data_IF_332523160131
#
_entry.id   IF_332523160131
#
_cell.length_a   1.000
_cell.length_b   1.000
_cell.length_c   1.000
_cell.angle_alpha   90.00
_cell.angle_beta   90.00
_cell.angle_gamma   90.00
#
_symmetry.space_group_name_H-M   'P 1'
#
loop_
_entity.id
_entity.type
_entity.pdbx_description
1 polymer ?
#
# COMPACT_ATOMS: atom_id res chain seq x y z
N UNK A 1 -9.57 -16.59 -10.73
CA UNK A 1 -8.25 -17.08 -9.96
C UNK A 1 -8.32 -18.57 -9.42
N UNK A 2 -9.04 -18.93 -8.36
CA UNK A 2 -9.36 -20.43 -7.76
C UNK A 2 -9.96 -21.13 -9.48
N UNK A 3 -10.50 -20.57 -10.14
CA UNK A 3 -10.71 -21.78 -11.14
C UNK A 3 -9.52 -22.07 -12.03
N UNK A 4 -8.61 -21.26 -12.28
CA UNK A 4 -7.06 -21.50 -12.94
C UNK A 4 -6.45 -22.51 -11.67
N UNK A 5 -6.93 -22.27 -10.72
CA UNK A 5 -5.83 -22.91 -9.68
C UNK A 5 -6.43 -24.69 -9.69
N UNK A 6 -7.86 -24.47 -9.94
CA UNK A 6 -8.40 -25.72 -10.08
C UNK A 6 -7.84 -26.83 -11.42
N UNK A 7 -7.50 -25.78 -12.76
CA UNK A 7 -7.70 -26.25 -13.55
C UNK A 7 -5.73 -26.66 -13.70
N UNK A 8 -4.93 -25.56 -13.12
CA UNK A 8 -3.71 -25.88 -13.14
C UNK A 8 -3.39 -27.19 -12.36
N UNK A 9 -4.45 -27.86 -10.74
CA UNK A 9 -4.27 -28.64 -10.09
C UNK A 9 -4.51 -30.35 -11.73
N UNK A 10 -5.89 -29.78 -12.05
CA UNK A 10 -6.46 -30.94 -12.88
C UNK A 10 -5.13 -31.64 -14.17
N UNK A 11 -4.88 -30.83 -14.71
CA UNK A 11 -3.37 -30.80 -15.65
C UNK A 11 -1.90 -31.71 -14.80
N UNK A 12 -1.77 -31.06 -13.86
CA UNK A 12 -0.63 -31.37 -13.00
C UNK A 12 -0.96 -32.99 -12.64
N UNK A 13 -2.13 -33.50 -12.02
CA UNK A 13 -2.40 -34.82 -11.64
C UNK A 13 -2.30 -35.44 -12.86
N UNK A 14 -3.15 -35.47 -14.12
CA UNK A 14 -3.01 -36.11 -15.43
C UNK A 14 -1.42 -36.07 -15.86
N UNK A 15 -0.66 -35.45 -15.05
CA UNK A 15 0.44 -35.51 -15.96
C UNK A 15 0.53 -34.51 -17.10
N UNK A 16 0.13 -33.77 -17.77
CA UNK A 16 -0.39 -33.10 -18.99
C UNK A 16 0.05 -31.57 -19.05
N UNK A 17 0.66 -31.47 -20.11
CA UNK A 17 1.37 -29.67 -20.14
C UNK A 17 0.23 -28.81 -20.75
N UNK A 18 -0.49 -28.29 -19.68
CA UNK A 18 -1.31 -27.03 -21.20
C UNK A 18 -0.94 -25.92 -20.97
N UNK A 19 -0.12 -25.10 -22.58
CA UNK A 19 0.32 -24.26 -22.58
C UNK A 19 -0.30 -22.65 -22.25
N UNK A 20 -1.86 -23.07 -22.64
CA UNK A 20 -3.12 -22.35 -22.25
C UNK A 20 -3.36 -21.67 -20.88
N UNK A 21 -2.88 -22.82 -20.07
CA UNK A 21 -3.66 -22.33 -18.60
C UNK A 21 -1.99 -21.80 -18.23
N UNK A 22 -1.03 -21.79 -18.52
CA UNK A 22 0.43 -21.41 -18.15
C UNK A 22 0.33 -19.24 -19.08
N UNK A 23 -0.37 -19.19 -19.91
CA UNK A 23 -0.25 -17.69 -20.48
C UNK A 23 -2.00 -17.06 -19.60
N UNK A 24 -2.65 -17.94 -19.36
CA UNK A 24 -4.06 -17.05 -18.68
C UNK A 24 -3.45 -16.81 -17.22
N UNK A 25 -2.21 -17.60 -16.76
CA UNK A 25 -1.73 -17.27 -15.39
C UNK A 25 -1.00 -15.88 -15.81
N UNK A 26 -0.06 -16.01 -16.37
CA UNK A 26 0.69 -14.68 -16.96
C UNK A 26 0.05 -13.75 -16.98
N UNK A 27 -1.19 -13.79 -17.79
CA UNK A 27 -2.21 -12.50 -17.98
C UNK A 27 -2.72 -12.07 -16.68
N UNK A 28 -2.61 -12.89 -15.72
CA UNK A 28 -3.15 -12.36 -14.08
C UNK A 28 -2.36 -11.81 -13.34
N UNK A 29 -0.63 -11.85 -13.90
CA UNK A 29 0.42 -11.39 -13.09
C UNK A 29 0.79 -10.15 -12.86
N UNK A 30 -0.01 -9.29 -14.30
CA UNK A 30 -0.39 -8.02 -14.27
C UNK A 30 -1.17 -7.47 -13.16
N UNK A 31 -1.86 -8.08 -12.52
CA UNK A 31 -3.21 -7.95 -11.55
C UNK A 31 -2.38 -7.80 -10.06
N UNK A 32 -0.80 -8.95 -9.68
CA UNK A 32 -0.11 -8.61 -8.32
C UNK A 32 0.79 -7.48 -8.47
N UNK A 33 1.45 -7.66 -6.90
CA UNK A 33 2.37 -6.99 -6.45
C UNK A 33 3.22 -7.69 -7.49
N UNK A 34 4.31 -6.53 -7.38
CA UNK A 34 5.63 -6.00 -8.19
C UNK A 34 6.29 -7.21 -8.52
N UNK A 35 6.67 -7.88 -6.90
CA UNK A 35 7.58 -8.95 -6.83
C UNK A 35 6.88 -10.88 -7.39
N UNK A 36 5.53 -10.29 -6.75
CA UNK A 36 4.56 -11.69 -7.36
C UNK A 36 4.97 -11.54 -8.82
N UNK A 37 4.38 -10.64 -9.79
CA UNK A 37 4.70 -10.67 -10.94
C UNK A 37 5.80 -11.11 -11.93
N UNK A 38 6.81 -10.83 -11.00
CA UNK A 38 8.53 -10.89 -11.51
C UNK A 38 8.17 -12.53 -11.35
N UNK A 39 7.94 -12.87 -10.27
CA UNK A 39 8.04 -14.47 -9.83
C UNK A 39 7.46 -15.24 -11.15
N UNK A 40 6.37 -14.87 -11.22
CA UNK A 40 5.27 -15.78 -12.18
C UNK A 40 5.46 -15.74 -13.47
N UNK A 41 6.24 -14.95 -13.76
CA UNK A 41 6.72 -14.29 -15.48
C UNK A 41 8.09 -15.46 -15.72
N UNK A 42 8.83 -15.19 -14.49
CA UNK A 42 9.90 -16.34 -14.55
C UNK A 42 9.81 -17.42 -14.84
N UNK A 43 8.57 -18.20 -13.73
CA UNK A 43 8.41 -19.55 -13.93
C UNK A 43 7.70 -19.35 -15.49
N UNK A 44 6.99 -19.23 -15.63
CA UNK A 44 6.31 -18.77 -17.38
C UNK A 44 7.74 -18.96 -18.08
N UNK A 45 8.55 -18.24 -18.41
CA UNK A 45 9.65 -17.97 -19.31
C UNK A 45 10.50 -19.45 -18.77
N UNK A 46 10.87 -20.18 -17.58
CA UNK A 46 11.21 -21.73 -17.55
C UNK A 46 10.25 -22.62 -18.16
N UNK A 47 8.88 -22.84 -17.83
CA UNK A 47 8.29 -23.37 -18.47
C UNK A 47 8.43 -23.40 -20.15
N UNK A 48 8.05 -22.17 -20.65
CA UNK A 48 8.78 -22.25 -22.03
C UNK A 48 10.04 -22.68 -22.83
N UNK A 49 10.96 -22.67 -21.85
CA UNK A 49 12.65 -22.85 -21.82
C UNK A 49 12.04 -24.66 -22.12
N UNK A 50 11.68 -25.34 -20.95
CA UNK A 50 11.58 -27.01 -21.01
C UNK A 50 10.56 -27.88 -22.16
N UNK A 51 9.81 -27.01 -22.71
CA UNK A 51 8.84 -27.23 -23.36
C UNK A 51 9.36 -27.26 -24.79
N UNK A 52 10.24 -26.16 -25.02
CA UNK A 52 10.66 -25.81 -26.12
C UNK A 52 12.43 -27.05 -26.19
N UNK A 53 12.62 -27.54 -25.24
CA UNK A 53 13.43 -28.75 -25.30
C UNK A 53 13.05 -30.01 -25.39
N UNK A 54 11.30 -30.16 -25.67
CA UNK A 54 10.76 -31.53 -25.36
C UNK A 54 11.13 -32.23 -24.01
N UNK A 55 11.06 -31.52 -22.60
CA UNK A 55 11.04 -32.08 -21.77
C UNK A 55 10.21 -31.58 -20.36
N UNK A 56 8.98 -32.01 -20.92
CA UNK A 56 7.65 -32.23 -20.64
C UNK A 56 7.59 -32.29 -18.87
N UNK A 57 8.14 -32.90 -18.42
CA UNK A 57 8.58 -33.33 -16.94
C UNK A 57 8.92 -31.93 -16.40
N UNK A 58 9.91 -31.50 -16.86
CA UNK A 58 10.59 -30.06 -16.56
C UNK A 58 9.19 -28.69 -16.31
N UNK A 59 8.48 -29.26 -17.70
CA UNK A 59 8.06 -28.30 -17.73
C UNK A 59 6.37 -28.37 -16.57
N UNK A 60 6.11 -29.78 -16.37
CA UNK A 60 5.16 -29.91 -15.45
C UNK A 60 6.10 -29.57 -14.05
N UNK A 61 6.84 -29.49 -13.48
CA UNK A 61 7.13 -29.13 -12.68
C UNK A 61 7.46 -27.60 -12.55
N UNK A 62 7.37 -26.78 -13.23
CA UNK A 62 7.03 -25.40 -13.68
C UNK A 62 5.65 -25.12 -13.34
N UNK A 63 4.84 -25.69 -13.78
CA UNK A 63 3.13 -25.69 -13.65
C UNK A 63 2.81 -26.10 -12.24
N UNK A 64 3.54 -26.69 -11.60
CA UNK A 64 3.77 -27.25 -9.98
C UNK A 64 3.89 -26.08 -9.19
N UNK A 65 5.00 -25.19 -9.88
CA UNK A 65 5.73 -24.03 -8.30
C UNK A 65 4.89 -23.16 -8.89
N UNK A 66 3.94 -22.67 -10.00
CA UNK A 66 3.16 -21.97 -10.44
C UNK A 66 2.14 -22.31 -9.76
N UNK A 67 1.53 -23.50 -9.36
CA UNK A 67 0.31 -23.77 -8.76
C UNK A 67 0.42 -23.29 -6.75
N UNK A 68 1.60 -23.39 -6.72
CA UNK A 68 1.94 -23.74 -5.32
C UNK A 68 2.51 -21.50 -5.27
N UNK A 69 2.57 -20.89 -5.89
CA UNK A 69 2.97 -19.44 -5.56
C UNK A 69 0.98 -19.09 -5.95
N UNK A 70 0.19 -19.41 -7.16
CA UNK A 70 -0.83 -18.92 -6.51
C UNK A 70 -1.64 -19.70 -5.92
N UNK A 71 -1.66 -20.55 -4.92
CA UNK A 71 -2.00 -20.96 -3.86
C UNK A 71 -1.75 -20.21 -2.47
N UNK A 72 -0.47 -20.39 -2.17
CA UNK A 72 0.18 -18.91 -1.61
C UNK A 72 -0.58 -17.66 -1.58
N UNK A 73 -1.04 -17.33 -2.62
CA UNK A 73 -1.66 -16.21 -3.10
C UNK A 73 -2.70 -15.97 -2.65
N UNK A 74 -3.57 -17.30 -2.55
CA UNK A 74 -4.58 -17.31 -3.13
C UNK A 74 -5.05 -17.45 -1.26
N UNK A 75 -4.04 -18.01 -0.13
CA UNK A 75 -4.34 -18.01 0.82
C UNK A 75 -3.72 -16.99 2.19
N UNK A 76 -3.20 -15.75 1.64
CA UNK A 76 -3.06 -14.76 1.52
C UNK A 76 -4.13 -13.72 0.99
N UNK A 77 -4.61 -14.14 0.41
CA UNK A 77 -6.08 -13.12 -0.74
C UNK A 77 -7.53 -13.72 0.31
N UNK A 78 -7.15 -14.57 0.56
CA UNK A 78 -8.48 -15.17 1.55
C UNK A 78 -8.30 -14.20 2.77
N UNK A 79 -9.35 -13.26 3.03
CA UNK A 79 -9.35 -12.23 4.50
C UNK A 79 -9.08 -13.09 5.33
N UNK A 80 -7.97 -13.17 6.35
CA UNK A 80 -8.34 -13.43 7.31
C UNK A 80 -9.66 -13.86 8.20
N UNK A 81 -10.29 -14.81 7.20
CA UNK A 81 -11.38 -15.32 7.94
C UNK A 81 -11.44 -15.81 9.12
N UNK A 82 -11.49 -14.59 10.47
CA UNK A 82 -10.82 -14.73 11.68
C UNK A 82 -9.39 -14.25 11.89
N UNK A 83 -9.93 -11.94 12.06
CA UNK A 83 -9.35 -11.10 12.82
C UNK A 83 -8.16 -10.82 11.87
N UNK A 84 -9.06 -9.51 11.23
CA UNK A 84 -8.14 -8.29 11.45
C UNK A 84 -8.18 -8.26 13.02
N UNK A 85 -6.94 -7.89 13.76
CA UNK A 85 -6.76 -7.68 15.08
C UNK A 85 -8.23 -6.87 15.59
N UNK A 86 -9.24 -7.35 16.87
CA UNK A 86 -10.23 -6.95 16.91
C UNK A 86 -10.05 -5.77 17.03
N UNK A 87 -11.22 -4.81 16.38
CA UNK A 87 -10.94 -3.19 16.07
C UNK A 87 -10.94 -2.76 17.83
N UNK A 88 -10.91 -3.76 18.70
CA UNK A 88 -10.73 -3.01 20.13
C UNK A 88 -9.40 -2.82 20.25
N UNK A 89 -8.14 -3.31 19.63
CA UNK A 89 -6.97 -2.81 19.65
C UNK A 89 -6.18 -2.06 19.14
N UNK A 90 -6.74 -1.12 17.85
CA UNK A 90 -6.55 -0.26 16.58
C UNK A 90 -7.00 0.94 17.05
N UNK A 91 -6.01 2.14 17.15
CA UNK A 91 -6.85 3.18 17.60
C UNK A 91 -8.06 3.66 16.63
N UNK A 92 -8.85 4.12 17.65
CA UNK A 92 -9.66 4.64 16.36
C UNK A 92 -9.95 6.16 16.47
N UNK A 93 -11.16 6.12 15.40
CA UNK A 93 -11.82 7.87 15.60
C UNK A 93 -13.24 8.31 15.21
N UNK A 94 -13.67 8.92 15.40
CA UNK A 94 -15.43 8.95 15.34
C UNK A 94 -15.50 10.45 15.20
N UNK A 95 -16.11 11.06 13.63
CA UNK A 95 -15.46 11.96 13.15
C UNK A 95 -17.42 12.72 13.25
N UNK A 96 -17.66 13.71 13.66
CA UNK A 96 -18.70 14.76 13.56
C UNK A 96 -19.03 15.12 11.99
N UNK A 97 -20.38 15.60 11.70
CA UNK A 97 -19.79 16.49 10.17
C UNK A 97 -19.43 17.09 10.26
N UNK A 98 -19.29 18.55 10.62
CA UNK A 98 -18.66 18.95 10.42
C UNK A 98 -16.67 19.06 10.39
N UNK A 99 -16.36 17.51 11.23
CA UNK A 99 -15.37 17.68 11.02
C UNK A 99 -14.86 16.71 9.51
N UNK A 100 -15.87 15.92 9.66
CA UNK A 100 -15.91 15.25 8.23
C UNK A 100 -15.82 16.29 6.60
N UNK A 101 -16.56 17.05 6.95
CA UNK A 101 -16.36 18.04 5.67
C UNK A 101 -15.09 18.80 5.67
N UNK A 102 -14.84 18.89 6.83
CA UNK A 102 -13.55 19.96 6.67
C UNK A 102 -12.46 18.64 6.30
N UNK A 103 -12.27 17.58 6.53
CA UNK A 103 -10.91 16.87 6.28
C UNK A 103 -11.27 16.55 4.96
N UNK A 104 -12.49 16.33 4.35
CA UNK A 104 -12.78 16.25 2.68
C UNK A 104 -12.17 17.57 2.39
N UNK A 105 -12.77 18.02 2.75
CA UNK A 105 -11.78 19.58 2.34
C UNK A 105 -10.55 19.59 1.98
N UNK A 106 -9.79 19.09 2.68
CA UNK A 106 -8.30 19.22 2.82
C UNK A 106 -8.00 17.86 1.96
N UNK A 107 -8.18 17.29 1.93
CA UNK A 107 -8.15 15.80 0.87
C UNK A 107 -8.71 16.48 -0.51
N UNK A 108 -9.60 16.96 -0.58
CA UNK A 108 -9.69 17.68 -1.93
C UNK A 108 -8.23 19.39 -2.26
N UNK A 109 -7.75 19.42 -1.60
CA UNK A 109 -7.02 20.43 -1.79
C UNK A 109 -5.52 19.78 -1.87
N UNK A 110 -5.52 18.83 -1.22
CA UNK A 110 -3.79 18.01 -1.17
C UNK A 110 -4.10 17.56 -2.73
N UNK A 111 -5.42 16.75 -2.95
CA UNK A 111 -5.59 16.26 -4.41
C UNK A 111 -4.68 17.61 -5.37
N UNK A 112 -5.68 19.07 -5.23
CA UNK A 112 -4.84 19.58 -5.77
C UNK A 112 -3.79 20.31 -6.28
N UNK A 113 -2.66 19.89 -5.33
CA UNK A 113 -1.24 20.40 -4.64
C UNK A 113 -0.45 19.22 -5.43
N UNK A 114 -1.06 17.42 -4.99
CA UNK A 114 -0.45 16.94 -5.71
C UNK A 114 -0.07 16.80 -7.30
N UNK A 115 -1.26 17.30 -7.99
CA UNK A 115 -1.76 17.37 -9.36
C UNK A 115 -1.01 18.14 -10.04
N UNK A 116 -0.85 19.21 -9.43
CA UNK A 116 -0.69 20.68 -9.71
C UNK A 116 1.45 20.77 -9.99
N UNK A 117 1.84 19.76 -9.22
CA UNK A 117 3.16 19.79 -8.67
C UNK A 117 3.73 18.51 -9.53
N UNK A 118 5.23 19.63 -10.18
CA UNK A 118 5.84 18.61 -11.05
C UNK A 118 7.32 18.25 -10.38
N UNK A 119 6.83 18.27 -8.97
CA UNK A 119 8.26 17.94 -8.22
C UNK A 119 7.77 16.44 -7.99
N UNK A 120 6.80 16.04 -7.94
CA UNK A 120 6.43 14.28 -8.24
C UNK A 120 6.36 13.89 -9.64
N UNK A 121 6.83 12.56 -9.66
CA UNK A 121 6.87 11.71 -10.67
C UNK A 121 5.83 10.76 -10.64
N UNK A 122 5.20 10.10 -11.72
CA UNK A 122 3.94 9.69 -12.15
C UNK A 122 3.68 8.51 -10.95
N UNK A 123 4.45 7.38 -10.49
CA UNK A 123 4.27 6.50 -9.54
C UNK A 123 4.33 7.56 -8.15
N UNK A 124 5.35 8.29 -7.67
CA UNK A 124 4.74 9.20 -6.52
C UNK A 124 3.34 10.36 -6.61
N UNK A 125 2.84 10.85 -7.42
CA UNK A 125 1.74 11.16 -7.55
C UNK A 125 0.80 9.99 -7.32
N UNK A 126 0.48 8.89 -7.58
CA UNK A 126 0.06 7.81 -7.77
C UNK A 126 -0.42 7.02 -6.03
N UNK A 127 0.69 7.14 -5.64
CA UNK A 127 1.34 6.74 -4.50
C UNK A 127 0.52 7.77 -3.22
N UNK A 128 0.83 8.66 -3.19
CA UNK A 128 0.17 10.03 -2.58
C UNK A 128 -1.13 10.16 -2.70
N UNK A 129 -1.76 10.00 -3.54
CA UNK A 129 -3.47 10.30 -4.28
C UNK A 129 -3.76 8.72 -3.59
N UNK A 130 -3.84 8.02 -3.99
CA UNK A 130 -4.28 7.05 -3.09
C UNK A 130 -4.57 6.66 -1.76
N UNK A 131 -2.98 7.30 -0.98
CA UNK A 131 -2.69 7.39 0.34
C UNK A 131 -4.46 8.53 0.91
N UNK A 132 -4.85 9.36 0.08
CA UNK A 132 -5.09 10.44 0.08
C UNK A 132 -7.11 10.01 0.12
N UNK A 133 -7.25 9.20 -1.03
CA UNK A 133 -8.28 8.09 -0.98
C UNK A 133 -8.86 7.28 0.33
N UNK A 134 -7.18 6.45 0.64
CA UNK A 134 -7.72 5.68 1.75
C UNK A 134 -8.21 6.18 3.29
N UNK A 135 -7.85 7.57 3.57
CA UNK A 135 -7.80 8.42 4.31
C UNK A 135 -9.81 8.81 4.03
N UNK A 136 -9.77 9.72 3.18
CA UNK A 136 -11.31 10.41 2.44
C UNK A 136 -12.05 8.97 3.30
N UNK A 137 -11.87 7.78 2.58
CA UNK A 137 -12.97 6.45 2.84
C UNK A 137 -12.89 6.30 4.93
N UNK A 138 -11.96 6.30 5.20
CA UNK A 138 -11.88 6.12 6.49
C UNK A 138 -12.91 7.20 7.22
N UNK A 139 -12.72 7.99 6.35
CA UNK A 139 -13.68 9.59 7.31
C UNK A 139 -14.92 9.26 7.09
N UNK A 140 -15.42 8.68 6.20
CA UNK A 140 -17.09 8.37 5.92
C UNK A 140 -17.40 7.28 6.41
N UNK A 141 -16.72 6.60 7.03
CA UNK A 141 -17.10 5.56 8.01
C UNK A 141 -17.36 5.93 9.65
N UNK A 142 -18.35 4.80 10.38
CA UNK A 142 -18.86 5.36 11.49
C UNK A 142 -17.76 5.37 12.67
N UNK A 143 -16.35 4.42 12.20
CA UNK A 143 -15.70 4.60 12.95
C UNK A 143 -13.99 4.51 11.98
N UNK A 144 -13.36 5.28 12.15
CA UNK A 144 -12.13 5.60 11.09
C UNK A 144 -11.20 4.78 12.17
N UNK A 145 -9.74 4.17 11.25
CA UNK A 145 -9.16 3.78 11.52
C UNK A 145 -7.87 4.23 11.61
N UNK A 146 -7.29 4.85 13.22
CA UNK A 146 -6.44 6.12 12.90
C UNK A 146 -4.89 6.32 12.20
N UNK A 147 -4.79 4.66 12.23
CA UNK A 147 -3.25 4.13 11.71
C UNK A 147 -2.97 5.15 10.32
N UNK A 148 -4.17 4.76 9.48
CA UNK A 148 -4.28 5.10 8.31
C UNK A 148 -4.03 6.28 7.98
N UNK A 149 -4.54 7.28 8.98
CA UNK A 149 -4.09 8.80 8.58
C UNK A 149 -2.54 8.94 9.04
N UNK A 150 -2.24 8.22 10.20
CA UNK A 150 -0.32 7.92 10.26
C UNK A 150 0.15 7.82 9.20
N UNK A 151 -0.20 6.84 8.45
CA UNK A 151 0.27 6.40 7.30
C UNK A 151 0.70 7.52 6.55
N UNK A 152 -0.44 7.97 6.10
CA UNK A 152 -0.53 9.22 5.33
C UNK A 152 0.56 10.30 6.04
N UNK A 153 0.89 10.78 7.27
CA UNK A 153 1.31 11.54 7.81
C UNK A 153 2.94 11.28 7.50
N UNK A 154 3.41 9.85 7.68
CA UNK A 154 4.99 9.11 7.02
C UNK A 154 4.78 9.60 6.02
N UNK A 155 4.50 9.09 4.82
CA UNK A 155 4.25 9.21 3.06
C UNK A 155 4.94 10.90 2.66
N UNK A 156 3.38 11.69 3.61
CA UNK A 156 4.12 13.19 3.22
C UNK A 156 4.90 13.83 4.11
N UNK A 157 5.52 13.22 5.11
CA UNK A 157 6.47 13.52 6.06
C UNK A 157 7.59 13.25 5.12
N UNK A 158 7.93 12.49 4.50
CA UNK A 158 9.15 11.84 3.44
C UNK A 158 9.41 12.37 2.61
N UNK A 159 8.66 13.23 1.82
CA UNK A 159 8.82 13.33 1.14
C UNK A 159 8.57 15.07 1.23
N UNK A 160 8.70 15.90 2.43
CA UNK A 160 9.05 16.88 3.37
C UNK A 160 10.68 16.79 3.51
N UNK A 161 10.81 15.61 3.73
CA UNK A 161 12.53 15.67 3.85
C UNK A 161 13.61 15.54 2.51
N UNK A 162 12.61 15.43 1.11
CA UNK A 162 13.25 15.05 -0.33
C UNK A 162 12.86 16.65 -0.80
N UNK A 163 12.01 17.29 -0.79
CA UNK A 163 11.61 18.21 -1.48
C UNK A 163 11.23 19.72 -0.60
N UNK A 164 11.75 19.94 1.05
CA UNK A 164 12.02 20.95 0.98
C UNK A 164 10.39 21.90 1.22
N UNK A 165 10.86 23.33 1.12
CA UNK A 165 9.39 24.03 1.57
C UNK A 165 8.26 24.03 0.58
N UNK A 166 8.70 23.83 -0.86
CA UNK A 166 7.62 23.70 -1.77
C UNK A 166 6.43 22.73 -1.57
N UNK A 167 6.98 21.77 -0.82
CA UNK A 167 5.92 20.90 -0.22
C UNK A 167 4.77 21.44 0.90
N UNK A 168 5.15 22.33 1.55
CA UNK A 168 4.54 22.61 3.22
C UNK A 168 3.39 23.27 3.08
N UNK A 169 2.94 23.58 1.92
CA UNK A 169 1.39 23.10 1.71
C UNK A 169 0.89 21.61 2.03
N UNK A 170 1.51 20.84 1.01
CA UNK A 170 0.68 19.13 1.31
C UNK A 170 1.34 18.98 2.78
N UNK A 171 1.77 19.31 3.56
CA UNK A 171 2.69 18.59 4.99
C UNK A 171 1.24 19.28 6.04
N UNK A 172 0.97 20.71 6.02
CA UNK A 172 0.34 21.16 6.53
C UNK A 172 -1.34 20.91 7.27
N UNK A 173 -1.56 20.77 5.63
CA UNK A 173 -2.83 19.81 5.25
C UNK A 173 -2.86 18.51 5.96
N UNK A 174 -1.87 17.90 5.77
CA UNK A 174 -2.02 16.43 6.43
C UNK A 174 -1.75 16.56 7.54
N UNK A 175 -1.22 17.42 8.33
CA UNK A 175 -1.05 17.64 9.64
C UNK A 175 -2.45 17.92 10.63
N UNK A 176 -3.50 18.67 9.36
CA UNK A 176 -4.47 19.24 10.18
C UNK A 176 -5.49 18.14 10.29
N UNK A 177 -5.36 17.37 9.46
CA UNK A 177 -6.49 15.97 8.96
C UNK A 177 -5.83 15.05 10.28
N UNK A 178 -4.39 15.07 10.09
CA UNK A 178 -4.29 14.04 11.74
C UNK A 178 -4.39 14.30 13.40
N UNK A 179 -4.44 15.74 12.90
CA UNK A 179 -4.45 16.53 14.26
C UNK A 179 -6.82 16.60 14.51
N UNK A 180 -7.53 16.56 13.34
CA UNK A 180 -8.97 16.02 13.76
C UNK A 180 -9.05 14.80 13.91
N UNK A 181 -8.57 13.83 13.16
CA UNK A 181 -8.63 12.53 13.79
C UNK A 181 -7.99 12.12 14.77
N UNK A 182 -6.74 12.77 15.82
CA UNK A 182 -6.44 12.54 16.65
C UNK A 182 -7.03 13.09 18.14
N UNK A 183 -7.85 14.34 17.75
CA UNK A 183 -8.57 14.94 18.77
C UNK A 183 -9.97 14.15 18.52
N UNK A 184 -10.54 13.34 17.83
CA UNK A 184 -11.43 12.73 17.63
C UNK A 184 -11.32 11.45 18.25
N UNK A 185 -10.09 10.60 18.83
CA UNK A 185 -10.09 9.58 19.35
C UNK A 185 -9.90 9.17 20.63
N UNK A 186 -10.97 8.36 21.46
CA UNK A 186 -11.24 8.09 22.87
C UNK A 186 -9.70 7.93 23.70
N UNK A 187 -8.66 7.22 22.49
CA UNK A 187 -7.81 6.33 22.86
C UNK A 187 -6.66 7.37 23.39
N UNK A 188 -6.90 8.72 22.63
CA UNK A 188 -5.39 9.92 22.66
C UNK A 188 -6.04 11.00 23.41
N UNK A 189 -7.50 10.91 24.28
CA UNK A 189 -7.73 11.71 24.92
C UNK A 189 -7.28 11.48 26.82
N UNK A 190 -6.47 10.35 26.88
CA UNK A 190 -5.88 9.59 27.81
C UNK A 190 -4.39 9.76 28.24
N UNK A 191 -3.83 10.26 26.79
CA UNK A 191 -2.29 11.09 26.43
C UNK A 191 -1.92 12.25 25.97
N UNK A 192 -1.57 12.76 27.04
CA UNK A 192 -1.40 14.36 27.59
C UNK A 192 -0.55 14.48 25.80
N UNK A 193 -0.89 16.00 25.22
CA UNK A 193 -0.76 16.42 24.26
C UNK A 193 1.06 16.00 24.06
N UNK A 194 1.89 15.16 23.60
CA UNK A 194 3.26 15.23 23.15
C UNK A 194 3.89 17.09 23.40
N UNK A 195 4.52 17.19 24.37
CA UNK A 195 5.20 18.71 24.51
C UNK A 195 5.86 19.05 22.97
N UNK A 196 5.98 19.81 22.20
CA UNK A 196 6.45 20.50 21.52
C UNK A 196 7.90 20.02 21.63
N UNK A 197 8.75 19.24 21.14
CA UNK A 197 9.96 19.05 20.70
C UNK A 197 10.80 20.42 20.40
N UNK A 198 11.44 20.95 21.97
CA UNK A 198 12.10 21.93 21.79
C UNK A 198 13.68 22.01 20.83
N UNK A 199 12.82 22.30 19.11
CA UNK A 199 14.49 22.25 18.25
C UNK A 199 15.91 22.46 18.91
N UNK A 200 16.80 21.85 18.77
CA UNK A 200 17.75 21.81 19.44
C UNK A 200 18.50 23.01 18.55
N UNK A 201 18.67 24.38 19.38
CA UNK A 201 19.38 25.74 18.67
C UNK A 201 20.18 25.06 17.50
N UNK A 202 20.36 25.64 16.59
CA UNK A 202 21.67 25.57 14.91
C UNK A 202 22.80 25.57 15.71
N UNK A 203 24.01 24.31 15.38
CA UNK A 203 25.52 25.00 15.72
C UNK A 203 25.94 26.47 15.27
N UNK A 204 26.13 27.09 16.41
CA UNK A 204 26.46 28.45 16.13
C UNK A 204 27.69 28.07 15.28
N UNK A 205 28.02 28.99 14.23
CA UNK A 205 29.19 29.25 12.97
C UNK A 205 29.96 29.66 14.32
N UNK A 206 30.78 29.41 15.24
CA UNK A 206 32.08 29.72 15.55
C UNK A 206 33.00 28.07 15.87
N UNK A 207 33.84 27.76 14.63
CA UNK A 207 35.25 28.87 15.24
C UNK A 207 35.40 28.82 13.76
N UNK A 208 35.89 30.40 13.41
CA UNK A 208 36.81 30.89 12.00
C UNK A 208 37.43 31.90 12.97
N UNK A 209 38.73 31.18 13.66
CA UNK A 209 39.91 32.26 14.08
C UNK A 209 41.01 31.64 13.91
N UNK A 210 41.26 31.71 13.14
CA UNK A 210 43.03 31.93 13.08
C UNK A 210 43.97 30.91 13.10
#
# INVERSE_FOLDING_TARGET
MEELIKELEFYIDENTVNTRLIYRAKAYSCSFEETVGRDVNQIVEQYEHWLSQGQDRAALEQMGRLLGLLEGIRDLKEPLKGKSPPPEFAPQFELGTKDKDRVVELCIQMRKIILASDIFDQPHKRRLLNRIAGIEHQVEQPKGLLDIVRAGVSDVGETLGKFGTDIEPLTKRMKEVAQIARSNSKEYDQIPAPEEVKQLPKPNEAESTD
#
